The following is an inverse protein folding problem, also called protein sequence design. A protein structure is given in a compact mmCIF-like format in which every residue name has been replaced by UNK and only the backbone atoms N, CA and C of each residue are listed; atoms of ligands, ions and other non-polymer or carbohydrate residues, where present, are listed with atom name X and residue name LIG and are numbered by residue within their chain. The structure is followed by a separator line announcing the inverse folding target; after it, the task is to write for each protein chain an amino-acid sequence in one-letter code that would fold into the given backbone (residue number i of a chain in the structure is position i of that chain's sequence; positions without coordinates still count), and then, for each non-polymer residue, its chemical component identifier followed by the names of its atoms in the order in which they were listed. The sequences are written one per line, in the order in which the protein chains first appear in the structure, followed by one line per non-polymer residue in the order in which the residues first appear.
data_IF_772159225010
#
_entry.id   IF_772159225010
#
_cell.length_a   1.000
_cell.length_b   1.000
_cell.length_c   1.000
_cell.angle_alpha   90.00
_cell.angle_beta   90.00
_cell.angle_gamma   90.00
#
_symmetry.space_group_name_H-M   'P 1'
#
loop_
_entity.id
_entity.type
_entity.pdbx_description
1 polymer ?
#
# COMPACT_ATOMS: atom_id res chain seq x y z
N UNK A 1 11.43 -0.52 -10.25
CA UNK A 1 12.36 0.63 -9.16
C UNK A 1 13.65 0.41 -9.73
N UNK A 2 14.17 -0.75 -10.46
CA UNK A 2 15.18 -0.84 -11.34
C UNK A 2 15.59 -0.28 -12.31
N UNK A 3 14.51 -0.37 -12.83
CA UNK A 3 14.18 0.40 -14.21
C UNK A 3 15.02 1.97 -14.29
N UNK A 4 13.75 2.36 -13.50
CA UNK A 4 13.93 3.95 -13.14
C UNK A 4 15.13 4.22 -12.70
N UNK A 5 15.66 3.55 -11.80
CA UNK A 5 16.89 4.37 -10.91
C UNK A 5 18.11 4.24 -12.03
N UNK A 6 18.34 3.18 -13.17
CA UNK A 6 19.13 2.99 -13.60
C UNK A 6 19.08 4.07 -14.92
N UNK A 7 17.47 4.71 -15.31
CA UNK A 7 17.26 5.46 -16.23
C UNK A 7 18.02 7.04 -15.79
N UNK A 8 17.66 6.91 -14.13
CA UNK A 8 18.45 8.38 -13.63
C UNK A 8 20.14 8.12 -13.08
N UNK A 9 20.54 7.26 -13.70
CA UNK A 9 21.64 7.03 -13.35
C UNK A 9 22.80 6.75 -11.73
N UNK A 10 21.42 6.45 -11.10
CA UNK A 10 21.83 6.10 -9.61
C UNK A 10 22.29 4.84 -9.42
N UNK A 11 23.88 4.20 -8.72
CA UNK A 11 23.52 2.84 -7.93
C UNK A 11 22.37 2.45 -7.02
N UNK A 12 22.54 1.19 -6.43
CA UNK A 12 21.97 0.75 -5.51
C UNK A 12 22.16 1.80 -3.82
N UNK A 13 23.27 1.97 -3.80
CA UNK A 13 23.89 2.78 -2.90
C UNK A 13 23.66 3.70 -2.43
N UNK A 14 23.69 4.90 -3.91
CA UNK A 14 23.34 6.10 -4.30
C UNK A 14 21.03 6.54 -3.66
N UNK A 15 20.96 5.36 -4.52
CA UNK A 15 19.45 5.39 -3.78
C UNK A 15 18.85 5.05 -2.42
N UNK A 16 19.81 3.92 -2.16
CA UNK A 16 19.95 4.13 -1.05
C UNK A 16 20.02 4.79 0.09
N UNK A 17 20.98 5.52 0.00
CA UNK A 17 21.70 6.71 0.67
C UNK A 17 20.47 8.09 0.41
N UNK A 18 20.03 8.34 -0.49
CA UNK A 18 18.72 8.95 -1.10
C UNK A 18 17.66 8.67 -0.09
N UNK A 19 17.23 7.46 -0.23
CA UNK A 19 16.48 6.81 0.70
C UNK A 19 16.65 6.56 2.50
N UNK A 20 17.61 7.19 2.64
CA UNK A 20 17.69 6.76 3.90
C UNK A 20 17.77 5.38 4.43
N UNK A 21 17.80 4.11 3.64
CA UNK A 21 17.95 2.62 3.72
C UNK A 21 18.91 2.18 3.66
N UNK A 22 19.36 0.50 3.76
CA UNK A 22 20.34 0.34 3.93
C UNK A 22 20.55 -0.08 2.10
N UNK A 23 21.36 -0.71 1.32
CA UNK A 23 21.47 -0.90 -0.04
C UNK A 23 21.12 -2.09 0.03
N UNK A 24 20.83 -3.20 0.94
CA UNK A 24 20.30 -4.62 0.62
C UNK A 24 19.51 -4.43 0.13
N UNK A 25 18.44 -3.15 1.02
CA UNK A 25 16.78 -3.41 1.27
C UNK A 25 16.45 -2.87 -0.26
N UNK A 26 17.06 -1.89 -0.44
CA UNK A 26 17.19 -1.48 -1.98
C UNK A 26 17.15 -3.06 -3.43
N UNK A 27 18.01 -3.44 -3.03
CA UNK A 27 18.10 -4.90 -3.90
C UNK A 27 17.08 -5.83 -3.42
N UNK A 28 16.93 -5.86 -1.89
CA UNK A 28 15.66 -6.46 -1.69
C UNK A 28 14.31 -6.29 -2.33
N UNK A 29 13.77 -5.06 -2.63
CA UNK A 29 12.85 -4.49 -3.33
C UNK A 29 13.14 -4.98 -4.63
N UNK A 30 14.18 -4.35 -5.34
CA UNK A 30 14.33 -5.00 -7.09
C UNK A 30 14.13 -6.42 -7.22
N UNK A 31 14.91 -7.48 -5.92
CA UNK A 31 14.63 -8.42 -6.27
C UNK A 31 13.32 -9.13 -6.34
N UNK A 32 12.81 -8.82 -5.63
CA UNK A 32 10.94 -8.73 -5.29
C UNK A 32 10.99 -9.87 -4.14
N UNK A 33 11.76 -9.63 -3.09
CA UNK A 33 12.11 -10.59 -2.02
C UNK A 33 11.00 -9.95 -1.06
N UNK A 34 10.16 -8.86 -1.02
CA UNK A 34 9.46 -8.50 0.00
C UNK A 34 8.98 -6.50 -0.70
N UNK A 35 7.55 -6.82 -0.63
CA UNK A 35 6.97 -5.83 -0.81
C UNK A 35 7.68 -4.25 -0.31
N UNK A 36 7.39 -3.30 -1.94
CA UNK A 36 8.62 -1.84 -0.79
C UNK A 36 6.72 -1.57 -0.25
N UNK A 37 7.31 -0.78 1.08
CA UNK A 37 6.79 0.31 1.57
C UNK A 37 6.19 1.27 1.20
N UNK A 38 4.77 1.81 1.42
CA UNK A 38 4.02 3.02 1.17
C UNK A 38 5.00 4.08 1.27
N UNK A 39 5.32 4.36 2.28
CA UNK A 39 6.54 5.43 2.43
C UNK A 39 7.32 5.38 1.70
N UNK A 40 8.08 4.45 1.47
CA UNK A 40 9.27 4.08 0.73
C UNK A 40 9.26 4.59 -1.06
N UNK A 41 8.13 3.85 -1.37
CA UNK A 41 7.09 4.37 -2.72
C UNK A 41 7.12 5.60 -3.22
N UNK A 42 6.65 6.30 -2.22
CA UNK A 42 6.26 7.56 -2.43
C UNK A 42 7.77 8.58 -2.14
N UNK A 43 8.53 8.01 -1.35
CA UNK A 43 10.14 8.72 -1.60
C UNK A 43 10.64 8.32 -2.77
N UNK A 44 10.50 7.11 -3.24
CA UNK A 44 11.25 7.07 -4.54
C UNK A 44 10.62 7.47 -5.63
N UNK A 45 9.33 7.81 -5.93
CA UNK A 45 9.13 8.43 -7.31
C UNK A 45 9.19 9.89 -7.07
N UNK A 46 9.26 10.26 -5.71
CA UNK A 46 10.17 11.99 -5.57
C UNK A 46 11.73 12.00 -6.03
N UNK A 47 12.19 11.51 -5.44
CA UNK A 47 13.86 11.20 -5.49
C UNK A 47 13.95 10.63 -7.25
N UNK A 48 13.02 9.69 -7.74
CA UNK A 48 13.41 9.64 -9.18
C UNK A 48 12.65 10.14 -10.23
N UNK A 49 11.83 11.29 -9.72
CA UNK A 49 11.10 12.41 -10.37
C UNK A 49 10.70 11.70 -11.43
N UNK A 50 9.44 10.87 -11.03
CA UNK A 50 8.34 10.23 -11.79
C UNK A 50 7.40 10.06 -11.16
N UNK A 51 6.24 9.81 -12.26
CA UNK A 51 4.78 9.89 -11.43
C UNK A 51 4.65 8.63 -10.60
N UNK A 52 3.50 8.95 -9.62
CA UNK A 52 3.15 7.70 -8.67
C UNK A 52 2.82 6.41 -9.27
N UNK A 53 1.90 6.52 -10.30
CA UNK A 53 1.30 5.65 -10.93
C UNK A 53 2.90 4.58 -11.45
N UNK A 54 3.99 4.87 -11.70
CA UNK A 54 4.43 4.32 -11.76
C UNK A 54 5.18 3.33 -11.44
N UNK A 55 5.20 3.44 -9.63
CA UNK A 55 5.29 2.41 -9.20
C UNK A 55 4.61 1.95 -8.14
N UNK A 56 3.11 2.87 -7.83
CA UNK A 56 2.05 2.10 -7.09
C UNK A 56 1.62 1.47 -7.67
N UNK A 57 1.28 0.47 -6.75
CA UNK A 57 0.53 -0.85 -6.64
C UNK A 57 -1.19 -0.62 -6.30
N UNK A 58 -1.94 -1.78 -6.33
CA UNK A 58 -3.23 -1.51 -6.15
C UNK A 58 -3.52 -1.33 -4.41
N UNK A 59 -2.74 -1.56 -3.43
CA UNK A 59 -2.65 -1.44 -2.04
C UNK A 59 -2.25 0.10 -2.16
N UNK A 60 -0.87 0.42 -2.85
CA UNK A 60 -0.57 2.34 -2.81
C UNK A 60 -1.60 3.04 -2.81
N UNK A 61 -2.72 2.60 -4.24
CA UNK A 61 -3.33 2.76 -4.85
C UNK A 61 -4.29 3.70 -3.88
N UNK A 62 -4.53 2.39 -3.41
CA UNK A 62 -6.11 2.23 -1.79
C UNK A 62 -5.82 3.20 -0.97
N UNK A 63 -4.29 3.19 -0.51
CA UNK A 63 -4.30 4.02 0.82
C UNK A 63 -3.72 5.63 0.77
N UNK A 64 -3.71 6.00 -0.66
CA UNK A 64 -3.03 7.31 -0.83
C UNK A 64 -4.54 7.91 -1.14
N UNK A 65 -5.88 7.20 -1.96
CA UNK A 65 -7.06 7.61 -2.11
C UNK A 65 -8.03 8.01 -0.25
N UNK A 66 -8.99 8.56 -0.63
CA UNK A 66 -9.70 8.07 0.24
C UNK A 66 -10.18 7.36 1.23
N UNK A 67 -9.54 6.41 1.37
CA UNK A 67 -10.09 4.50 2.06
C UNK A 67 -11.23 4.76 2.79
N UNK A 68 -11.28 5.68 3.35
CA UNK A 68 -12.32 5.13 4.77
C UNK A 68 -13.96 5.56 3.90
N UNK A 69 -13.78 6.40 3.27
CA UNK A 69 -15.12 6.86 2.06
C UNK A 69 -15.35 5.26 1.69
N UNK A 70 -14.17 5.36 0.93
CA UNK A 70 -14.39 3.79 -0.04
C UNK A 70 -14.97 2.50 0.60
N UNK A 71 -14.86 2.52 1.77
CA UNK A 71 -15.00 0.93 2.83
C UNK A 71 -16.52 1.08 3.17
N UNK A 72 -16.75 2.38 3.79
CA UNK A 72 -17.96 2.85 4.06
C UNK A 72 -19.12 2.54 2.88
N UNK A 73 -18.72 2.67 1.58
CA UNK A 73 -19.58 2.75 0.59
C UNK A 73 -19.69 1.46 -0.17
N UNK A 74 -18.22 0.83 0.01
CA UNK A 74 -18.33 -0.88 -0.49
C UNK A 74 -19.38 -1.53 0.38
N UNK A 75 -19.32 -1.34 1.90
CA UNK A 75 -19.88 -1.97 3.37
C UNK A 75 -21.27 -1.51 3.03
N UNK A 76 -21.47 -0.52 2.87
CA UNK A 76 -23.14 0.16 2.60
C UNK A 76 -24.15 -0.94 1.13
N UNK A 77 -22.98 -0.93 0.32
CA UNK A 77 -23.56 -1.51 -0.63
C UNK A 77 -23.64 -3.14 -0.47
N UNK A 78 -23.10 -4.26 0.25
CA UNK A 78 -23.25 -5.47 0.64
C UNK A 78 -24.69 -5.13 2.00
N UNK A 79 -24.86 -4.11 2.47
CA UNK A 79 -26.02 -4.29 3.59
C UNK A 79 -25.53 -4.43 5.09
N UNK A 80 -24.55 -4.67 5.30
CA UNK A 80 -23.52 -5.31 6.20
C UNK A 80 -23.08 -4.19 7.13
N UNK A 81 -23.34 -4.10 8.39
CA UNK A 81 -22.76 -3.32 9.67
C UNK A 81 -21.43 -3.96 9.57
N UNK A 82 -20.54 -3.09 10.48
CA UNK A 82 -19.12 -3.20 10.65
C UNK A 82 -18.64 -4.69 11.03
N UNK A 83 -18.96 -5.04 11.71
CA UNK A 83 -18.81 -6.29 12.73
C UNK A 83 -18.83 -7.70 11.29
N UNK A 84 -20.03 -7.48 11.00
CA UNK A 84 -20.40 -8.61 9.83
C UNK A 84 -19.66 -8.50 8.53
N UNK A 85 -19.00 -7.22 8.58
CA UNK A 85 -18.61 -7.25 7.11
C UNK A 85 -16.75 -7.04 7.27
N UNK A 86 -16.43 -7.03 8.23
CA UNK A 86 -14.97 -7.37 8.93
C UNK A 86 -15.12 -8.76 9.07
N UNK A 87 -15.70 -9.57 9.93
CA UNK A 87 -16.12 -10.73 10.02
C UNK A 87 -15.88 -11.55 8.58
N UNK A 88 -16.42 -11.61 7.87
CA UNK A 88 -16.62 -12.27 6.45
C UNK A 88 -15.34 -12.35 5.72
N UNK A 89 -14.57 -11.15 5.46
CA UNK A 89 -12.94 -11.09 5.36
C UNK A 89 -12.39 -11.68 6.83
N UNK A 90 -12.63 -12.03 7.99
CA UNK A 90 -11.64 -12.46 8.69
C UNK A 90 -10.58 -11.21 9.91
N UNK A 91 -11.42 -10.28 9.79
CA UNK A 91 -10.39 -9.38 10.12
C UNK A 91 -11.31 -8.86 11.70
N UNK A 92 -10.53 -8.74 12.58
CA UNK A 92 -11.40 -8.14 13.98
C UNK A 92 -12.28 -6.92 13.32
N UNK A 93 -13.57 -6.96 13.86
CA UNK A 93 -14.79 -5.67 13.72
C UNK A 93 -13.94 -4.29 14.64
N UNK A 94 -13.30 -4.85 15.60
CA UNK A 94 -12.01 -3.28 16.61
C UNK A 94 -11.30 -2.93 15.80
N UNK A 95 -10.62 -3.45 15.03
CA UNK A 95 -9.42 -2.93 13.90
C UNK A 95 -10.00 -2.86 12.89
N UNK A 96 -11.21 -3.24 12.32
CA UNK A 96 -12.01 -2.98 11.08
C UNK A 96 -12.52 -1.43 10.96
N UNK A 97 -13.43 -0.91 12.06
CA UNK A 97 -13.88 -0.16 12.88
C UNK A 97 -12.89 1.43 12.95
N UNK A 98 -11.18 0.61 13.07
CA UNK A 98 -10.10 2.02 13.32
C UNK A 98 -9.88 2.29 12.09
N UNK A 99 -10.65 1.15 10.54
CA UNK A 99 -10.19 1.67 8.97
C UNK A 99 -10.92 2.83 8.94
N UNK A 100 -11.91 2.53 9.27
CA UNK A 100 -13.28 3.47 8.41
C UNK A 100 -13.26 4.46 9.09
N UNK A 101 -12.85 4.75 10.75
CA UNK A 101 -12.32 6.57 10.96
C UNK A 101 -11.48 7.03 10.64
N UNK A 102 -10.11 6.36 9.96
CA UNK A 102 -9.33 7.52 10.06
C UNK A 102 -7.93 6.67 10.73
N UNK A 103 -8.46 6.49 12.08
CA UNK A 103 -7.63 6.06 12.99
C UNK A 103 -6.02 5.04 12.97
N UNK A 104 -6.70 4.61 11.93
CA UNK A 104 -5.80 3.14 11.54
C UNK A 104 -5.64 2.96 10.39
N UNK A 105 -4.58 2.80 9.44
CA UNK A 105 -4.32 2.26 7.92
C UNK A 105 -4.12 0.71 7.97
N UNK A 106 -4.93 0.17 6.76
CA UNK A 106 -5.34 -1.13 6.93
C UNK A 106 -3.09 -1.60 6.41
N UNK A 107 -2.80 -2.52 7.19
CA UNK A 107 -1.77 -3.16 6.18
C UNK A 107 -2.06 -3.98 5.17
N UNK A 108 -0.78 -3.94 4.08
CA UNK A 108 -0.89 -4.46 2.63
C UNK A 108 -1.58 -5.92 2.81
N UNK A 109 -1.21 -6.80 4.03
CA UNK A 109 -1.70 -8.27 4.31
C UNK A 109 -3.52 -8.05 4.65
N UNK A 110 -3.77 -7.44 5.04
CA UNK A 110 -4.84 -7.04 5.39
C UNK A 110 -5.63 -6.43 4.26
N UNK A 111 -5.36 -5.50 3.70
CA UNK A 111 -6.26 -5.13 2.29
C UNK A 111 -6.21 -5.93 1.22
N UNK A 112 -5.08 -7.18 1.22
CA UNK A 112 -5.24 -8.27 0.46
C UNK A 112 -6.40 -9.00 0.63
N UNK A 113 -6.22 -9.30 1.90
CA UNK A 113 -7.62 -10.26 2.47
C UNK A 113 -8.77 -9.95 2.42
N UNK A 114 -8.67 -8.96 2.88
CA UNK A 114 -10.65 -7.72 2.51
C UNK A 114 -10.59 -7.91 0.63
N UNK A 115 -9.80 -7.34 0.04
CA UNK A 115 -9.94 -7.42 -1.65
C UNK A 115 -10.54 -8.78 -1.88
N UNK A 116 -9.84 -9.89 -1.90
CA UNK A 116 -10.27 -11.20 -1.80
C UNK A 116 -11.76 -11.44 -1.48
N UNK A 117 -12.15 -10.95 -0.82
CA UNK A 117 -13.43 -10.95 -0.01
C UNK A 117 -14.61 -9.69 -1.02
N UNK A 118 -14.26 -8.69 -0.95
CA UNK A 118 -14.95 -7.85 -1.86
C UNK A 118 -13.92 -7.14 -2.82
N UNK A 119 -14.34 -7.97 -3.95
CA UNK A 119 -13.29 -7.13 -5.34
C UNK A 119 -13.27 -5.51 -5.35
N UNK A 120 -14.51 -4.96 -4.86
CA UNK A 120 -14.53 -3.57 -5.16
C UNK A 120 -13.51 -2.43 -4.56
N UNK A 121 -13.09 -3.04 -3.58
CA UNK A 121 -11.87 -2.55 -2.86
C UNK A 121 -10.83 -1.97 -3.59
#
# INVERSE_FOLDING_TARGET
MRYYRQLRGLTTRQLAEKLNIVPATVLGYEQGRFPITYEITVATTKMLQIPESLLFDDYCVFISAPYTELLHTVRKRYGLNQADFAENAGISPSIYAKWESGSRRPSRKMYQQLKAIYPEI
#
